data_IF_493688695034
#
_entry.id   IF_493688695034
#
_cell.length_a   1.000
_cell.length_b   1.000
_cell.length_c   1.000
_cell.angle_alpha   90.00
_cell.angle_beta   90.00
_cell.angle_gamma   90.00
#
_symmetry.space_group_name_H-M   'P 1'
#
loop_
_entity.id
_entity.type
_entity.pdbx_description
1 polymer ?
#
# COMPACT_ATOMS: atom_id res chain seq x y z
N UNK A 1 -17.59 35.20 -4.68
CA UNK A 1 -16.42 34.45 -4.02
C UNK A 1 -15.64 35.35 -3.11
N UNK A 2 -15.02 35.26 -2.05
CA UNK A 2 -13.99 36.49 -1.96
C UNK A 2 -12.54 36.16 -2.53
N UNK A 3 -12.12 37.62 -2.95
CA UNK A 3 -11.35 37.75 -3.40
C UNK A 3 -10.04 38.21 -2.12
N UNK A 4 -8.64 37.80 -2.24
CA UNK A 4 -7.74 37.72 -1.19
C UNK A 4 -6.21 37.95 -2.02
N UNK A 5 -5.58 38.67 -1.11
CA UNK A 5 -4.46 38.98 -2.06
C UNK A 5 -2.83 38.20 -1.29
N UNK A 6 -1.80 38.02 -2.14
CA UNK A 6 -0.97 37.69 -1.07
C UNK A 6 0.37 38.19 -1.02
N UNK A 7 0.34 38.57 0.24
CA UNK A 7 1.25 39.31 1.35
C UNK A 7 2.36 38.60 1.43
N UNK A 8 2.77 37.59 1.24
CA UNK A 8 4.20 36.55 1.59
C UNK A 8 4.49 35.19 1.07
N UNK A 9 5.59 35.07 0.55
CA UNK A 9 5.74 33.31 0.05
C UNK A 9 6.97 33.41 0.24
N UNK A 10 7.16 32.01 1.16
CA UNK A 10 8.33 31.62 1.96
C UNK A 10 8.16 29.84 1.30
N UNK A 11 8.99 30.04 -0.10
CA UNK A 11 9.20 28.70 -0.47
C UNK A 11 7.56 28.06 -1.16
N UNK A 12 7.32 26.74 -0.53
CA UNK A 12 5.85 26.34 -0.41
C UNK A 12 4.75 26.44 0.63
N UNK A 13 5.04 27.57 1.12
CA UNK A 13 4.01 28.64 2.08
C UNK A 13 4.06 29.96 1.46
N UNK A 14 2.60 30.05 1.54
CA UNK A 14 2.13 31.29 0.87
C UNK A 14 1.41 32.18 1.97
N UNK A 15 0.87 33.17 2.64
CA UNK A 15 0.16 34.05 3.32
C UNK A 15 -0.36 34.92 2.04
N UNK A 16 -1.90 34.77 2.79
CA UNK A 16 -2.98 35.48 1.55
C UNK A 16 -3.26 36.27 2.60
N UNK A 17 -3.86 37.54 2.22
CA UNK A 17 -4.62 38.31 3.10
C UNK A 17 -6.07 38.99 2.71
N UNK A 18 -7.44 38.54 3.12
CA UNK A 18 -8.55 38.42 2.96
C UNK A 18 -9.04 39.42 3.65
N UNK A 19 -10.36 40.48 3.29
CA UNK A 19 -11.48 41.04 3.95
C UNK A 19 -11.88 40.32 5.16
N UNK A 20 -11.85 40.84 6.65
CA UNK A 20 -12.00 40.29 7.95
C UNK A 20 -13.46 39.59 7.66
N UNK A 21 -14.43 40.11 7.13
CA UNK A 21 -15.54 40.01 7.21
C UNK A 21 -15.73 38.13 6.46
N UNK A 22 -14.89 38.13 5.62
CA UNK A 22 -14.93 36.79 4.53
C UNK A 22 -13.12 36.09 4.73
N UNK A 23 -12.92 35.79 5.94
CA UNK A 23 -11.74 34.61 5.82
C UNK A 23 -12.00 33.45 5.57
N UNK A 24 -11.42 32.64 4.42
CA UNK A 24 -11.23 31.48 4.29
C UNK A 24 -11.15 30.17 5.79
N UNK A 25 -11.89 29.04 5.34
CA UNK A 25 -12.23 28.00 6.49
C UNK A 25 -10.61 27.62 6.45
N UNK A 26 -10.29 26.62 7.43
CA UNK A 26 -9.15 25.84 7.22
C UNK A 26 -9.40 24.70 5.99
N UNK A 27 -8.51 24.56 5.47
CA UNK A 27 -8.46 23.50 4.39
C UNK A 27 -9.66 23.83 3.07
N UNK A 28 -9.69 24.95 2.79
CA UNK A 28 -10.08 25.49 1.85
C UNK A 28 -9.28 25.79 0.65
N UNK A 29 -9.80 25.23 -0.33
CA UNK A 29 -8.58 25.64 -1.38
C UNK A 29 -9.01 26.92 -1.82
N UNK A 30 -8.34 27.63 -2.54
CA UNK A 30 -7.69 28.78 -3.10
C UNK A 30 -7.56 28.65 -4.38
N UNK A 31 -7.77 29.37 -5.72
CA UNK A 31 -7.16 29.87 -6.95
C UNK A 31 -6.07 30.81 -7.26
N UNK A 32 -5.33 30.85 -7.64
CA UNK A 32 -4.28 31.22 -8.38
C UNK A 32 -5.07 32.59 -9.47
N UNK A 33 -5.11 33.75 -9.45
CA UNK A 33 -5.71 34.24 -10.78
C UNK A 33 -5.12 34.31 -12.10
N UNK A 34 -3.46 35.00 -11.87
CA UNK A 34 -2.46 35.48 -12.65
C UNK A 34 -1.22 34.13 -12.66
N UNK A 35 -1.91 32.92 -12.61
CA UNK A 35 -0.79 31.88 -12.73
C UNK A 35 -1.16 31.19 -14.55
N UNK A 36 -0.15 30.58 -14.98
CA UNK A 36 -0.14 30.30 -16.46
C UNK A 36 -0.84 29.01 -16.67
N UNK A 37 -0.43 27.58 -15.56
CA UNK A 37 -1.02 27.03 -15.43
C UNK A 37 -1.94 27.02 -14.15
N UNK A 38 -3.16 25.95 -13.59
CA UNK A 38 -3.66 25.78 -12.60
C UNK A 38 -2.72 26.18 -11.32
N UNK A 39 -2.57 26.90 -10.38
CA UNK A 39 -1.96 26.70 -8.85
C UNK A 39 -2.91 27.12 -8.00
N UNK A 40 -3.29 26.00 -6.89
CA UNK A 40 -3.91 25.98 -5.93
C UNK A 40 -3.35 25.99 -4.70
N UNK A 41 -3.85 27.00 -3.74
CA UNK A 41 -3.47 27.20 -2.39
C UNK A 41 -4.64 26.24 -1.73
N UNK A 42 -3.90 25.23 -0.29
CA UNK A 42 -4.75 24.81 0.61
C UNK A 42 -4.68 25.86 2.06
N UNK A 43 -5.68 26.29 2.73
CA UNK A 43 -5.36 27.09 3.63
C UNK A 43 -5.45 26.35 5.22
N UNK A 44 -4.20 26.25 5.50
CA UNK A 44 -3.35 25.33 6.91
C UNK A 44 -3.94 26.29 8.55
N UNK A 45 -3.86 27.66 8.33
CA UNK A 45 -3.84 28.55 9.57
C UNK A 45 -4.39 29.97 9.17
N UNK A 46 -5.44 30.12 10.60
CA UNK A 46 -5.91 31.55 9.97
C UNK A 46 -4.75 32.11 11.42
N UNK A 47 -4.13 33.44 10.98
CA UNK A 47 -3.13 34.04 11.74
C UNK A 47 -3.49 35.11 12.36
N UNK A 48 -4.77 35.53 12.18
CA UNK A 48 -5.54 37.17 12.28
C UNK A 48 -5.56 38.41 11.39
N UNK A 49 -6.26 39.03 11.71
CA UNK A 49 -6.18 40.59 11.09
C UNK A 49 -6.76 40.06 9.72
N UNK A 50 -7.40 38.82 9.06
CA UNK A 50 -7.61 38.28 7.47
C UNK A 50 -6.28 37.75 6.98
N UNK A 51 -5.32 37.50 7.61
CA UNK A 51 -4.52 36.36 6.95
C UNK A 51 -4.39 35.34 7.09
N UNK A 52 -4.39 34.60 5.98
CA UNK A 52 -4.06 32.82 5.96
C UNK A 52 -3.42 32.61 5.63
N UNK A 53 -2.65 31.17 5.96
CA UNK A 53 -1.30 30.79 5.98
C UNK A 53 -1.71 29.59 5.30
N UNK A 54 -1.34 29.55 3.72
CA UNK A 54 -1.54 28.37 2.83
C UNK A 54 -0.36 27.76 2.58
N UNK A 55 -0.63 26.25 1.94
CA UNK A 55 0.37 25.32 0.89
C UNK A 55 -0.12 25.65 0.01
N UNK A 56 0.76 25.65 -1.17
CA UNK A 56 0.74 25.77 -2.48
C UNK A 56 0.76 24.07 -3.14
N UNK A 57 0.36 23.89 -4.10
CA UNK A 57 -0.35 22.64 -4.73
C UNK A 57 0.65 22.76 -5.90
N UNK A 58 1.73 23.03 -6.50
CA UNK A 58 2.03 22.93 -7.43
C UNK A 58 3.64 24.11 -7.06
N UNK A 59 4.70 24.09 -8.41
CA UNK A 59 5.07 25.57 -7.83
C UNK A 59 5.19 26.70 -7.26
N UNK A 60 5.91 27.66 -6.37
CA UNK A 60 5.64 28.65 -6.09
C UNK A 60 6.34 29.40 -7.05
N UNK A 61 7.50 28.96 -8.02
CA UNK A 61 8.30 30.04 -8.43
C UNK A 61 7.79 30.97 -9.67
N UNK A 62 7.96 32.22 -9.51
CA UNK A 62 7.56 33.46 -10.73
C UNK A 62 6.01 33.49 -9.33
N UNK A 63 5.72 33.04 -8.54
CA UNK A 63 4.94 34.18 -7.64
C UNK A 63 4.81 35.56 -6.95
N UNK A 64 3.82 35.98 -7.13
CA UNK A 64 4.22 37.34 -6.79
C UNK A 64 3.60 38.17 -5.57
N UNK A 65 4.24 39.32 -5.28
CA UNK A 65 2.88 39.69 -3.82
C UNK A 65 2.10 40.63 -5.11
N UNK A 66 0.86 40.57 -3.90
CA UNK A 66 -0.35 41.57 -4.77
C UNK A 66 -1.48 40.72 -5.95
N UNK A 67 -0.48 39.50 -5.96
CA UNK A 67 -1.30 38.63 -6.74
C UNK A 67 -3.00 38.36 -6.37
N UNK A 68 -3.74 38.22 -7.03
CA UNK A 68 -5.26 37.87 -6.71
C UNK A 68 -5.57 36.69 -6.20
N UNK A 69 -6.37 36.00 -5.40
CA UNK A 69 -6.35 34.64 -4.92
C UNK A 69 -7.88 34.79 -4.57
N UNK A 70 -8.57 33.77 -5.59
CA UNK A 70 -9.95 33.44 -5.30
C UNK A 70 -10.67 32.23 -4.11
N UNK A 71 -11.10 32.47 -2.64
CA UNK A 71 -11.66 31.71 -2.77
C UNK A 71 -12.79 30.21 -2.93
N UNK A 72 -12.42 28.96 -3.18
CA UNK A 72 -13.84 28.14 -3.75
C UNK A 72 -14.88 27.79 -2.82
N UNK A 73 -14.71 28.42 -1.45
CA UNK A 73 -15.49 28.13 -0.69
C UNK A 73 -15.40 26.78 -0.17
N UNK A 74 -14.68 25.81 -0.46
CA UNK A 74 -14.56 24.26 -0.16
C UNK A 74 -13.05 23.57 -0.50
N UNK A 75 -13.08 22.15 0.18
CA UNK A 75 -11.60 21.84 0.04
C UNK A 75 -11.65 21.57 -1.10
N UNK A 76 -9.99 20.88 -1.51
CA UNK A 76 -9.57 20.57 -2.55
C UNK A 76 -10.69 19.42 -3.01
N UNK A 77 -10.90 19.10 -4.14
CA UNK A 77 -12.07 18.33 -4.89
C UNK A 77 -11.61 17.42 -6.08
N UNK A 78 -11.87 16.30 -5.84
CA UNK A 78 -11.21 15.57 -7.24
C UNK A 78 -12.80 14.48 -7.91
N UNK A 79 -12.16 14.53 -8.81
CA UNK A 79 -12.89 13.37 -9.12
C UNK A 79 -13.32 12.05 -8.88
N UNK A 80 -14.36 11.23 -8.63
CA UNK A 80 -14.61 9.58 -8.75
C UNK A 80 -15.34 9.39 -9.51
N UNK A 81 -15.92 7.89 -8.93
CA UNK A 81 -16.58 6.94 -9.75
C UNK A 81 -15.91 6.58 -10.92
N UNK A 82 -16.66 5.25 -11.41
CA UNK A 82 -15.99 4.31 -12.50
C UNK A 82 -15.20 5.16 -13.53
N UNK A 83 -15.35 6.48 -13.85
CA UNK A 83 -14.70 7.05 -15.17
C UNK A 83 -12.98 7.31 -14.75
N UNK A 84 -13.12 6.98 -13.56
CA UNK A 84 -11.30 6.99 -13.41
C UNK A 84 -10.76 6.12 -13.16
N UNK A 85 -11.38 5.21 -13.55
CA UNK A 85 -10.55 3.69 -14.32
C UNK A 85 -9.66 3.64 -15.12
N UNK A 86 -8.58 3.18 -15.39
CA UNK A 86 -7.20 3.55 -16.04
C UNK A 86 -6.77 4.33 -16.34
N UNK A 87 -6.71 5.60 -15.78
CA UNK A 87 -6.81 6.92 -15.91
C UNK A 87 -5.73 7.16 -14.69
N UNK A 88 -4.66 8.01 -15.29
CA UNK A 88 -3.41 8.90 -14.36
C UNK A 88 -3.60 9.98 -13.79
N UNK A 89 -4.21 10.33 -12.69
CA UNK A 89 -4.28 12.04 -12.07
C UNK A 89 -3.39 12.08 -11.18
N UNK A 90 -3.59 13.68 -10.61
CA UNK A 90 -2.14 14.33 -10.25
C UNK A 90 -2.92 14.41 -8.45
N UNK A 91 -2.72 15.37 -7.24
CA UNK A 91 -3.00 15.27 -6.74
C UNK A 91 -4.70 16.71 -6.71
N UNK A 92 -4.74 17.00 -7.84
CA UNK A 92 -5.91 17.91 -7.76
C UNK A 92 -7.17 17.67 -8.25
N UNK A 93 -7.29 16.03 -9.10
CA UNK A 93 -8.01 15.17 -9.71
C UNK A 93 -7.71 15.54 -11.34
N UNK A 94 -6.78 16.35 -11.46
CA UNK A 94 -6.53 16.68 -13.21
C UNK A 94 -5.62 15.33 -13.92
N UNK A 95 -6.12 14.86 -14.92
CA UNK A 95 -5.90 13.90 -15.94
C UNK A 95 -4.08 14.34 -16.16
N UNK A 96 -3.48 13.38 -15.77
CA UNK A 96 -2.28 13.64 -16.39
C UNK A 96 -1.57 12.61 -17.24
N UNK A 97 -2.27 11.74 -17.89
CA UNK A 97 -2.21 10.30 -18.87
C UNK A 97 -2.31 10.81 -20.31
N UNK A 98 -2.59 12.23 -20.66
CA UNK A 98 -2.40 12.82 -21.84
C UNK A 98 -3.83 12.45 -22.41
N UNK A 99 -4.81 12.00 -22.10
CA UNK A 99 -5.75 11.13 -22.53
C UNK A 99 -7.21 12.24 -22.25
N UNK A 100 -7.05 13.48 -22.49
CA UNK A 100 -8.17 14.55 -22.24
C UNK A 100 -8.62 14.12 -20.88
N UNK A 101 -9.65 14.74 -20.79
CA UNK A 101 -10.60 14.79 -19.20
C UNK A 101 -11.41 13.49 -19.01
N UNK A 102 -11.11 13.07 -17.94
CA UNK A 102 -11.72 11.84 -16.96
C UNK A 102 -13.20 11.58 -16.82
N UNK A 103 -14.25 13.07 -17.20
CA UNK A 103 -15.43 12.79 -17.57
C UNK A 103 -16.22 12.57 -16.46
N UNK A 104 -15.69 12.72 -15.36
CA UNK A 104 -16.38 12.14 -13.90
C UNK A 104 -17.54 12.99 -13.45
N UNK A 105 -18.60 12.41 -13.32
CA UNK A 105 -19.83 13.38 -13.16
C UNK A 105 -20.21 13.61 -11.88
N UNK A 106 -19.37 13.11 -10.66
CA UNK A 106 -19.48 13.64 -9.57
C UNK A 106 -17.50 14.10 -8.75
N UNK A 107 -17.35 14.55 -7.90
CA UNK A 107 -16.60 15.55 -7.41
C UNK A 107 -16.33 15.08 -5.86
N UNK A 108 -15.74 14.80 -5.27
CA UNK A 108 -15.51 14.55 -3.25
C UNK A 108 -14.34 15.32 -3.34
N UNK A 109 -14.66 16.04 -2.19
CA UNK A 109 -13.44 16.79 -0.89
C UNK A 109 -12.75 15.42 -0.58
N UNK A 110 -11.44 15.88 -0.82
CA UNK A 110 -10.11 15.10 -0.14
C UNK A 110 -10.20 15.06 1.60
N UNK A 111 -10.78 15.92 2.29
CA UNK A 111 -10.72 16.19 3.72
C UNK A 111 -12.27 15.69 4.10
N UNK A 112 -11.97 14.45 4.61
CA UNK A 112 -13.72 13.72 5.16
C UNK A 112 -13.18 13.58 6.70
N UNK A 113 -14.07 12.98 6.88
CA UNK A 113 -14.18 12.38 8.65
C UNK A 113 -14.18 11.16 8.35
N UNK A 114 -13.22 10.13 9.40
CA UNK A 114 -13.53 8.65 9.46
C UNK A 114 -15.05 8.08 9.54
N UNK A 115 -15.53 6.85 9.12
CA UNK A 115 -16.93 6.60 9.46
C UNK A 115 -17.10 6.39 10.92
N UNK A 116 -18.11 6.88 11.58
CA UNK A 116 -18.22 6.96 12.38
C UNK A 116 -18.41 5.39 13.25
N UNK A 117 -18.73 5.35 14.46
CA UNK A 117 -18.88 3.94 15.12
C UNK A 117 -19.79 3.23 14.48
N UNK A 118 -21.22 3.87 14.57
CA UNK A 118 -22.31 3.31 14.63
C UNK A 118 -22.16 3.09 11.91
N UNK A 119 -21.02 3.22 11.77
CA UNK A 119 -21.26 2.64 10.66
C UNK A 119 -20.01 1.49 10.02
N UNK A 120 -19.48 1.11 11.33
CA UNK A 120 -18.42 0.00 10.83
C UNK A 120 -18.91 -0.82 11.00
N UNK A 121 -18.55 -2.25 10.43
CA UNK A 121 -18.76 -3.20 10.39
C UNK A 121 -17.87 -4.44 11.73
N UNK A 122 -18.92 -5.24 12.31
CA UNK A 122 -18.01 -6.24 13.21
C UNK A 122 -17.80 -7.52 12.74
N UNK A 123 -17.75 -7.73 11.29
CA UNK A 123 -17.80 -8.46 10.90
C UNK A 123 -16.06 -8.91 10.58
N UNK A 124 -15.10 -10.06 11.15
CA UNK A 124 -14.37 -10.37 10.71
C UNK A 124 -14.22 -11.09 9.68
N UNK A 125 -13.89 -10.73 8.22
CA UNK A 125 -13.89 -11.66 7.15
C UNK A 125 -12.69 -11.69 6.40
N UNK A 126 -12.22 -13.16 6.72
CA UNK A 126 -10.61 -13.26 6.15
C UNK A 126 -10.75 -12.96 4.09
N UNK A 127 -9.66 -12.37 3.90
CA UNK A 127 -9.60 -12.32 2.42
C UNK A 127 -8.37 -13.11 2.12
N UNK A 128 -9.01 -13.98 1.13
CA UNK A 128 -8.10 -15.24 0.24
C UNK A 128 -7.41 -14.13 -1.06
N UNK A 129 -5.98 -14.17 -0.92
CA UNK A 129 -5.14 -13.57 -1.67
C UNK A 129 -4.70 -14.01 -2.97
N UNK A 130 -4.75 -15.57 -2.86
CA UNK A 130 -4.21 -17.02 -3.43
C UNK A 130 -2.80 -17.35 -3.64
N UNK A 131 -1.90 -16.22 -2.34
CA UNK A 131 -0.77 -16.34 -2.37
C UNK A 131 -0.44 -17.33 -0.87
N UNK A 132 0.12 -18.48 -1.45
CA UNK A 132 0.23 -19.40 -0.04
C UNK A 132 0.61 -18.65 1.11
N UNK A 133 2.31 -18.21 1.21
CA UNK A 133 2.72 -17.78 2.13
C UNK A 133 1.50 -16.47 2.64
N UNK A 134 1.03 -15.85 2.43
CA UNK A 134 0.00 -15.20 2.95
C UNK A 134 -1.18 -15.71 3.22
N UNK A 135 -1.90 -15.97 2.65
CA UNK A 135 -2.90 -17.23 3.19
C UNK A 135 -2.65 -18.02 4.39
N UNK A 136 -1.24 -18.44 4.36
CA UNK A 136 -0.67 -19.41 5.40
C UNK A 136 -0.66 -18.42 6.41
N UNK A 137 0.70 -17.48 6.39
CA UNK A 137 1.01 -17.03 7.57
C UNK A 137 0.52 -16.11 8.13
N UNK A 138 0.53 -14.89 7.00
CA UNK A 138 -0.01 -13.87 7.27
C UNK A 138 -1.52 -13.13 6.83
N UNK A 139 -2.50 -14.21 6.97
CA UNK A 139 -4.00 -13.79 6.13
C UNK A 139 -4.40 -12.38 6.53
N UNK A 140 -4.98 -11.88 5.22
CA UNK A 140 -5.36 -10.59 5.21
C UNK A 140 -6.61 -10.88 5.88
N UNK A 141 -7.07 -9.59 6.87
CA UNK A 141 -8.64 -8.91 6.74
C UNK A 141 -9.37 -8.30 5.70
N UNK A 142 -10.57 -8.61 5.63
CA UNK A 142 -11.25 -7.92 4.62
C UNK A 142 -11.31 -6.74 5.23
N UNK A 143 -10.84 -5.66 4.64
CA UNK A 143 -11.16 -4.18 5.12
C UNK A 143 -9.47 -3.52 6.17
N UNK A 144 -8.77 -4.65 6.04
CA UNK A 144 -7.79 -4.55 7.32
C UNK A 144 -6.42 -3.52 6.22
N UNK A 145 -5.77 -3.17 7.33
CA UNK A 145 -4.51 -2.62 6.77
C UNK A 145 -3.47 -3.31 6.38
N UNK A 146 -2.57 -3.10 5.40
CA UNK A 146 -1.59 -4.02 5.50
C UNK A 146 -0.48 -3.73 5.31
N UNK A 147 0.82 -3.57 5.65
CA UNK A 147 2.16 -3.30 5.88
C UNK A 147 3.11 -3.90 5.34
N UNK A 148 3.38 -3.67 4.03
CA UNK A 148 4.38 -4.18 3.33
C UNK A 148 5.91 -3.23 3.09
N UNK A 149 6.74 -4.15 3.91
CA UNK A 149 8.05 -4.23 4.36
C UNK A 149 8.71 -4.65 3.65
N UNK A 150 9.91 -3.79 2.47
CA UNK A 150 10.98 -4.61 2.16
C UNK A 150 12.29 -3.58 1.46
N UNK A 151 13.36 -3.88 1.16
CA UNK A 151 14.17 -2.66 0.76
C UNK A 151 14.12 -2.91 -0.98
N UNK A 152 14.53 -1.94 -1.65
CA UNK A 152 14.89 -1.85 -3.04
C UNK A 152 14.56 -3.20 -4.06
N UNK A 153 14.45 -3.64 -4.84
CA UNK A 153 14.77 -4.68 -5.62
C UNK A 153 13.88 -6.60 -4.88
N UNK A 154 13.39 -6.14 -3.94
CA UNK A 154 12.74 -7.41 -3.18
C UNK A 154 11.77 -7.80 -4.12
N UNK A 155 11.06 -7.26 -4.95
CA UNK A 155 9.74 -7.72 -5.29
C UNK A 155 8.14 -6.87 -4.74
N UNK A 156 8.45 -5.57 -4.26
CA UNK A 156 7.44 -4.96 -3.44
C UNK A 156 6.67 -4.49 -4.77
N UNK A 157 6.35 -4.33 -5.69
CA UNK A 157 5.79 -4.24 -6.98
C UNK A 157 5.27 -5.12 -7.35
N UNK A 158 5.88 -5.75 -7.64
CA UNK A 158 5.50 -7.58 -8.43
C UNK A 158 4.30 -8.13 -7.59
N UNK A 159 4.29 -7.95 -6.15
CA UNK A 159 3.70 -8.71 -5.00
C UNK A 159 2.32 -8.25 -4.99
N UNK A 160 2.49 -6.60 -4.90
CA UNK A 160 1.39 -5.73 -5.26
C UNK A 160 0.74 -6.23 -6.76
N UNK A 161 1.25 -5.75 -7.63
CA UNK A 161 0.59 -5.95 -8.71
C UNK A 161 -0.51 -7.67 -8.98
N UNK A 162 0.30 -8.99 -8.35
CA UNK A 162 -0.23 -9.99 -8.13
C UNK A 162 -1.39 -9.95 -7.56
N UNK A 163 -1.28 -8.93 -6.06
CA UNK A 163 -2.75 -8.88 -5.24
C UNK A 163 -3.84 -8.17 -6.11
N UNK A 164 -3.22 -7.17 -6.61
CA UNK A 164 -4.36 -6.57 -7.87
C UNK A 164 -5.04 -7.64 -8.55
N UNK A 165 -4.43 -8.38 -9.02
CA UNK A 165 -4.62 -9.18 -10.21
C UNK A 165 -5.35 -10.74 -9.54
N UNK A 166 -5.24 -10.69 -9.00
CA UNK A 166 -5.91 -11.91 -7.96
C UNK A 166 -6.99 -12.01 -7.77
N UNK A 167 -6.97 -10.48 -6.87
CA UNK A 167 -8.13 -10.11 -6.01
C UNK A 167 -9.53 -9.67 -6.94
N UNK A 168 -9.16 -8.95 -8.36
CA UNK A 168 -9.91 -7.98 -9.34
C UNK A 168 -10.62 -9.44 -10.42
N UNK A 169 -9.97 -10.63 -10.38
CA UNK A 169 -10.23 -12.10 -11.17
C UNK A 169 -11.46 -12.28 -10.01
N UNK A 170 -10.97 -12.83 -8.65
CA UNK A 170 -11.71 -13.32 -7.85
C UNK A 170 -12.70 -12.58 -7.51
N UNK A 171 -12.93 -11.60 -6.79
CA UNK A 171 -13.79 -10.75 -5.93
C UNK A 171 -14.55 -9.30 -6.34
N UNK A 172 -14.40 -9.89 -8.29
CA UNK A 172 -15.25 -8.32 -8.75
C UNK A 172 -14.86 -6.70 -7.94
N UNK A 173 -13.33 -6.66 -7.13
CA UNK A 173 -13.39 -5.50 -6.31
C UNK A 173 -12.41 -4.56 -7.82
N UNK A 174 -12.66 -3.51 -7.05
CA UNK A 174 -12.10 -2.08 -8.19
C UNK A 174 -10.36 -1.89 -7.10
N UNK A 175 -9.58 -1.66 -7.70
CA UNK A 175 -8.11 -1.31 -6.81
C UNK A 175 -7.72 0.34 -7.10
N UNK A 176 -7.50 1.32 -6.23
CA UNK A 176 -6.58 2.38 -6.57
C UNK A 176 -5.32 2.34 -5.88
N UNK A 177 -4.46 3.14 -6.79
CA UNK A 177 -2.96 3.14 -6.32
C UNK A 177 -2.95 4.54 -6.18
N UNK A 178 -2.16 4.66 -4.58
CA UNK A 178 -1.62 5.86 -4.72
C UNK A 178 -0.07 6.15 -4.65
N UNK A 179 0.26 6.66 -5.24
CA UNK A 179 2.04 7.04 -5.82
C UNK A 179 2.32 8.02 -4.91
N UNK A 180 2.40 8.09 -3.55
CA UNK A 180 2.64 8.85 -2.61
C UNK A 180 4.42 9.35 -2.61
N UNK A 181 5.04 9.97 -2.95
CA UNK A 181 6.58 10.27 -3.40
C UNK A 181 7.26 9.34 -3.75
N UNK A 182 6.76 8.66 -5.12
CA UNK A 182 7.25 8.24 -5.81
C UNK A 182 8.27 8.46 -6.92
N UNK A 183 9.25 7.60 -7.08
CA UNK A 183 9.81 8.16 -8.95
C UNK A 183 9.05 8.14 -9.89
N UNK A 184 8.81 8.93 -10.65
CA UNK A 184 8.39 9.15 -11.78
C UNK A 184 8.87 7.94 -12.64
N UNK A 185 9.89 7.72 -12.70
CA UNK A 185 10.24 6.24 -13.67
C UNK A 185 9.55 4.95 -12.91
N UNK A 186 9.34 4.89 -11.89
CA UNK A 186 8.70 3.94 -11.41
C UNK A 186 7.55 3.67 -11.38
N UNK A 187 6.70 4.85 -10.79
CA UNK A 187 5.30 5.01 -11.62
C UNK A 187 4.85 4.79 -13.06
N UNK A 188 6.18 4.87 -13.95
CA UNK A 188 5.88 4.73 -15.34
C UNK A 188 5.76 3.52 -16.13
N UNK A 189 6.95 2.90 -15.45
CA UNK A 189 7.37 1.78 -15.66
C UNK A 189 6.27 0.28 -14.52
N UNK A 190 5.72 0.92 -13.48
CA UNK A 190 3.99 0.20 -13.03
C UNK A 190 2.71 0.32 -14.29
N UNK A 191 2.53 1.86 -14.52
CA UNK A 191 1.91 1.76 -15.67
C UNK A 191 2.07 0.69 -16.68
N UNK A 192 3.19 1.03 -17.15
CA UNK A 192 2.93 -0.02 -18.59
C UNK A 192 2.93 -1.51 -17.92
N UNK A 193 3.67 -1.79 -17.16
CA UNK A 193 3.77 -3.37 -16.54
C UNK A 193 1.50 -4.17 -16.32
N UNK A 194 1.27 -2.69 -15.74
CA UNK A 194 -0.31 -3.27 -15.62
C UNK A 194 -0.91 -3.21 -17.23
N UNK A 195 -0.32 -2.08 -18.00
CA UNK A 195 -1.23 -1.83 -19.58
C UNK A 195 -0.75 -3.71 -20.00
N UNK A 196 0.46 -4.22 -19.64
CA UNK A 196 0.78 -5.66 -20.41
C UNK A 196 -0.01 -6.80 -19.47
N UNK A 197 -0.26 -6.66 -18.51
CA UNK A 197 -0.67 -7.66 -17.41
C UNK A 197 -2.14 -7.43 -17.83
N UNK A 198 -2.72 -6.62 -18.72
CA UNK A 198 -4.05 -6.57 -18.95
C UNK A 198 -5.01 -6.18 -17.50
N UNK A 199 -4.47 -5.52 -16.70
CA UNK A 199 -4.86 -4.56 -15.69
C UNK A 199 -5.55 -3.47 -15.71
N UNK A 200 -4.83 -2.84 -16.98
CA UNK A 200 -5.25 -1.61 -17.60
C UNK A 200 -5.18 -1.43 -19.09
N UNK A 201 -6.91 -1.43 -19.01
CA UNK A 201 -6.68 -1.48 -20.87
C UNK A 201 -6.95 0.36 -21.21
N UNK A 202 -5.98 0.11 -21.77
CA UNK A 202 -6.03 1.62 -22.06
C UNK A 202 -7.12 1.78 -23.69
N UNK A 203 -7.52 1.10 -24.35
CA UNK A 203 -8.47 1.11 -25.50
C UNK A 203 -10.19 1.48 -24.83
N UNK A 204 -9.78 0.57 -23.53
CA UNK A 204 -11.48 0.61 -22.84
C UNK A 204 -11.20 1.33 -21.45
N UNK A 205 -11.12 2.47 -21.36
CA UNK A 205 -10.99 2.55 -19.91
C UNK A 205 -11.89 1.83 -18.49
N UNK A 206 -13.51 1.82 -19.62
CA UNK A 206 -14.01 1.13 -18.93
C UNK A 206 -13.87 -0.85 -18.62
N UNK A 207 -13.21 -1.03 -19.22
CA UNK A 207 -12.94 -2.61 -18.79
C UNK A 207 -11.54 -2.61 -17.87
N UNK A 208 -10.41 -1.15 -17.49
CA UNK A 208 -9.84 -1.41 -16.31
C UNK A 208 -10.16 -1.33 -14.97
N UNK A 209 -9.40 -2.24 -14.32
CA UNK A 209 -9.70 -2.30 -12.79
C UNK A 209 -8.94 -1.28 -11.57
N UNK A 210 -8.41 -0.75 -12.36
CA UNK A 210 -7.86 0.48 -11.31
C UNK A 210 -7.39 1.43 -11.74
N UNK A 211 -7.56 2.46 -10.63
CA UNK A 211 -7.32 4.26 -10.59
C UNK A 211 -5.84 4.55 -10.54
N UNK A 212 -5.62 5.47 -11.14
CA UNK A 212 -4.24 5.80 -10.51
C UNK A 212 -4.47 7.15 -10.19
N UNK A 213 -3.46 7.25 -9.13
CA UNK A 213 -3.09 8.73 -8.47
C UNK A 213 -1.56 9.28 -8.20
N UNK A 214 -0.99 9.72 -8.50
CA UNK A 214 0.87 9.91 -8.36
C UNK A 214 0.59 11.47 -7.66
N UNK A 215 1.35 11.43 -7.00
CA UNK A 215 2.10 13.09 -6.68
C UNK A 215 3.98 12.23 -6.36
N UNK A 216 4.28 12.91 -7.39
CA UNK A 216 6.15 12.41 -7.52
C UNK A 216 6.62 13.09 -6.69
N UNK A 217 7.96 12.41 -6.67
CA UNK A 217 9.11 12.69 -5.93
C UNK A 217 9.47 14.23 -5.92
N UNK A 218 9.52 14.38 -7.56
CA UNK A 218 9.58 16.29 -7.79
C UNK A 218 8.54 17.26 -7.67
N UNK A 219 6.94 16.98 -7.30
CA UNK A 219 6.42 17.66 -6.82
C UNK A 219 6.78 18.27 -4.97
N UNK A 220 6.30 19.44 -4.37
CA UNK A 220 6.46 19.98 -3.80
C UNK A 220 5.75 19.25 -2.57
N UNK A 221 6.20 19.69 -1.48
CA UNK A 221 5.60 18.57 -0.34
C UNK A 221 4.14 18.41 0.12
N UNK A 222 3.68 19.62 -0.30
CA UNK A 222 2.14 19.79 -0.68
C UNK A 222 1.48 18.38 -1.18
N UNK A 223 1.76 18.79 -2.05
CA UNK A 223 1.04 17.61 -3.36
C UNK A 223 1.01 16.02 -2.75
N UNK A 224 2.89 16.09 -2.45
CA UNK A 224 2.89 14.48 -1.54
C UNK A 224 2.15 14.00 -0.04
N UNK A 225 1.67 15.50 0.66
CA UNK A 225 0.79 15.17 1.74
C UNK A 225 -0.35 14.90 1.32
N UNK A 226 -1.05 15.51 0.37
CA UNK A 226 -2.74 15.35 -0.08
C UNK A 226 -2.47 14.33 -1.44
N UNK A 227 -1.88 13.37 -1.63
CA UNK A 227 -1.93 12.73 -3.03
C UNK A 227 -2.80 11.37 -1.89
N UNK A 228 -2.19 11.06 -0.51
CA UNK A 228 -2.70 9.77 -0.18
C UNK A 228 -4.45 10.22 0.17
N UNK A 229 -4.45 11.18 0.40
CA UNK A 229 -6.46 11.41 0.92
C UNK A 229 -6.88 11.63 -0.79
N UNK A 230 -6.26 11.76 -1.39
CA UNK A 230 -7.30 11.66 -3.11
C UNK A 230 -7.57 10.62 -3.46
N UNK A 231 -6.24 9.34 -3.15
CA UNK A 231 -6.54 8.06 -3.71
C UNK A 231 -7.08 7.66 -2.90
N UNK A 232 -7.50 7.75 -1.25
CA UNK A 232 -8.22 7.18 -0.53
C UNK A 232 -9.53 8.01 -0.44
N UNK A 233 -9.57 9.57 -0.81
CA UNK A 233 -11.28 9.90 -1.70
C UNK A 233 -12.40 8.94 -2.74
N UNK A 234 -10.81 8.55 -3.38
CA UNK A 234 -11.89 7.76 -4.57
C UNK A 234 -11.98 6.11 -4.28
N UNK A 235 -11.39 5.62 -3.65
CA UNK A 235 -11.45 4.21 -2.87
C UNK A 235 -12.47 4.24 -1.79
N UNK A 236 -13.29 5.74 -1.03
CA UNK A 236 -14.52 5.66 -0.27
C UNK A 236 -15.43 5.73 -1.00
N UNK A 237 -15.24 6.38 -2.39
CA UNK A 237 -16.18 6.20 -3.20
C UNK A 237 -16.93 5.03 -3.82
N UNK A 238 -16.15 4.05 -4.08
CA UNK A 238 -15.89 2.94 -4.71
C UNK A 238 -16.76 1.53 -3.20
N UNK A 239 -16.26 1.96 -1.98
CA UNK A 239 -16.71 1.62 -1.09
C UNK A 239 -17.85 1.93 -0.89
N UNK A 240 -18.32 2.95 -0.62
CA UNK A 240 -19.79 3.46 -0.25
C UNK A 240 -20.71 3.19 -1.74
N UNK A 241 -20.56 2.51 -2.55
CA UNK A 241 -21.35 1.88 -3.39
C UNK A 241 -21.08 0.34 -2.86
N UNK A 242 -20.76 -0.28 -1.81
CA UNK A 242 -20.69 -1.45 -1.51
C UNK A 242 -20.24 -2.58 -2.55
N UNK A 243 -18.89 -1.88 -2.75
CA UNK A 243 -17.79 -2.71 -3.51
C UNK A 243 -16.73 -2.94 -2.23
N UNK A 244 -15.79 -3.99 -2.33
CA UNK A 244 -14.72 -4.42 -1.77
C UNK A 244 -13.54 -4.07 -2.57
N UNK A 245 -12.55 -2.67 -2.00
CA UNK A 245 -12.09 -2.39 -2.65
C UNK A 245 -10.40 -2.12 -2.09
N UNK A 246 -9.39 -2.07 -3.05
CA UNK A 246 -7.89 -2.18 -2.87
C UNK A 246 -7.40 -0.98 -3.20
N UNK A 247 -7.10 -0.68 -1.83
CA UNK A 247 -6.09 0.70 -1.47
C UNK A 247 -4.62 0.39 -1.71
N UNK A 248 -3.61 0.75 -2.29
CA UNK A 248 -2.75 0.72 -2.66
C UNK A 248 -1.84 1.91 -2.19
N UNK A 249 -1.21 2.19 -0.90
CA UNK A 249 -0.19 3.52 -1.18
C UNK A 249 1.38 3.35 -0.91
N UNK A 250 1.86 3.28 -2.10
CA UNK A 250 3.44 3.40 -2.17
C UNK A 250 4.05 4.86 -2.09
N UNK A 251 4.44 5.16 -1.25
CA UNK A 251 4.70 4.81 -0.25
C UNK A 251 4.56 5.40 1.00
N UNK A 252 3.80 5.18 2.19
CA UNK A 252 3.36 5.67 3.33
C UNK A 252 4.05 6.73 4.33
N UNK A 253 5.73 6.26 3.97
CA UNK A 253 6.87 6.66 4.78
C UNK A 253 6.72 8.54 4.02
N UNK A 254 6.96 8.45 2.77
CA UNK A 254 7.11 9.74 2.14
C UNK A 254 5.57 10.60 2.42
N UNK A 255 4.73 10.06 2.79
CA UNK A 255 3.22 11.19 3.25
C UNK A 255 3.99 11.33 4.60
N UNK A 256 4.38 10.78 5.17
CA UNK A 256 5.41 11.42 6.77
C UNK A 256 5.95 11.91 6.95
N UNK A 257 7.17 11.90 5.33
CA UNK A 257 8.25 12.59 5.24
C UNK A 257 7.86 14.37 5.08
N UNK A 258 6.48 14.21 4.00
CA UNK A 258 6.05 15.54 3.33
C UNK A 258 5.37 16.33 4.36
N UNK A 259 4.94 15.46 5.31
CA UNK A 259 4.27 15.98 6.70
C UNK A 259 5.12 17.13 7.88
N UNK A 260 6.57 16.60 7.86
CA UNK A 260 7.74 16.91 8.46
C UNK A 260 8.50 17.98 7.55
N UNK A 261 8.08 17.99 6.03
CA UNK A 261 8.96 19.33 5.39
C UNK A 261 7.66 20.65 5.73
N UNK A 262 6.29 20.46 5.66
CA UNK A 262 5.55 21.32 5.47
C UNK A 262 5.13 21.50 7.25
N UNK A 263 5.05 20.72 8.05
CA UNK A 263 5.25 21.53 9.16
C UNK A 263 6.47 22.33 9.74
N UNK A 264 7.81 21.94 9.20
CA UNK A 264 8.81 23.12 9.36
C UNK A 264 8.49 24.31 9.10
N UNK A 265 7.96 24.26 7.36
CA UNK A 265 7.86 25.70 6.66
C UNK A 265 6.88 26.59 7.07
N UNK A 266 5.61 25.67 8.31
CA UNK A 266 4.55 26.62 8.78
C UNK A 266 4.49 26.96 10.20
N UNK A 267 6.26 26.71 10.76
CA UNK A 267 7.30 27.23 11.73
C UNK A 267 6.64 26.87 13.01
N UNK A 268 6.27 25.00 12.79
CA UNK A 268 5.89 24.51 13.98
C UNK A 268 7.08 24.24 14.45
N UNK A 269 7.19 23.62 16.14
CA UNK A 269 8.25 23.31 16.61
C UNK A 269 8.22 21.48 16.31
N UNK A 270 9.69 21.73 16.03
CA UNK A 270 9.75 19.59 15.57
C UNK A 270 9.78 19.01 16.94
N UNK A 271 8.67 17.68 17.07
CA UNK A 271 9.16 16.33 17.83
C UNK A 271 10.25 16.00 17.50
N UNK A 272 9.89 14.68 18.25
CA UNK A 272 10.92 13.49 18.36
C UNK A 272 11.77 13.39 16.84
N UNK A 273 13.11 12.97 16.81
CA UNK A 273 13.91 12.98 15.84
C UNK A 273 13.28 14.24 14.59
N UNK A 274 12.73 15.19 15.06
CA UNK A 274 12.66 16.04 13.70
C UNK A 274 11.09 16.16 13.34
N UNK A 275 10.28 15.22 13.35
CA UNK A 275 8.93 15.06 13.18
C UNK A 275 8.16 15.87 12.96
N UNK A 276 6.82 15.90 12.73
CA UNK A 276 6.26 17.06 13.16
C UNK A 276 5.13 16.64 14.33
N UNK A 277 4.52 17.35 15.30
CA UNK A 277 4.28 17.47 16.86
C UNK A 277 2.91 16.39 16.04
N UNK A 278 2.22 17.09 14.99
CA UNK A 278 0.74 16.23 14.31
C UNK A 278 1.19 14.87 13.96
N UNK A 279 2.14 14.12 14.15
CA UNK A 279 2.37 13.13 13.31
C UNK A 279 1.05 11.76 13.41
N UNK A 280 0.96 11.95 14.78
CA UNK A 280 0.22 10.94 15.50
C UNK A 280 -1.66 11.32 14.74
N UNK A 281 -1.84 12.26 15.17
CA UNK A 281 -3.42 13.18 14.36
C UNK A 281 -3.23 12.76 12.98
N UNK A 282 -2.39 13.34 12.05
CA UNK A 282 -2.27 13.39 11.02
C UNK A 282 -2.31 11.84 9.89
N UNK A 283 -1.55 11.07 10.78
CA UNK A 283 -1.52 9.48 10.37
C UNK A 283 -2.85 8.64 10.47
N UNK A 284 -3.43 9.45 11.80
CA UNK A 284 -4.92 8.72 12.32
C UNK A 284 -5.81 9.15 11.51
N UNK A 285 -6.22 10.88 11.27
CA UNK A 285 -7.23 10.69 9.87
C UNK A 285 -7.34 10.33 8.73
N UNK A 286 -5.98 9.85 8.09
CA UNK A 286 -5.95 9.03 7.29
C UNK A 286 -6.26 7.17 7.29
N UNK A 287 -5.94 6.85 8.47
CA UNK A 287 -6.00 5.51 8.84
C UNK A 287 -7.02 5.17 9.18
N UNK A 288 -7.62 6.07 9.79
CA UNK A 288 -8.81 5.26 10.57
C UNK A 288 -10.85 5.81 9.74
N UNK A 289 -9.94 6.44 8.08
CA UNK A 289 -10.98 6.27 7.02
C UNK A 289 -10.50 4.94 6.22
N UNK A 290 -9.57 4.06 6.36
CA UNK A 290 -9.28 2.84 5.43
C UNK A 290 -9.92 1.50 6.94
N UNK A 291 -11.21 1.46 6.25
CA UNK A 291 -12.05 0.61 6.91
C UNK A 291 -13.28 -0.23 6.93
N UNK A 292 -13.52 -1.13 7.10
CA UNK A 292 -15.14 -2.05 6.25
C UNK A 292 -16.05 -1.00 7.13
N UNK A 293 -17.22 -0.83 6.02
CA UNK A 293 -18.27 -0.51 6.41
C UNK A 293 -19.00 -1.01 6.53
N UNK A 294 -20.63 -1.18 6.86
CA UNK A 294 -21.76 -1.88 6.38
C UNK A 294 -22.05 -2.12 5.14
N UNK A 295 -21.76 -0.87 4.26
CA UNK A 295 -21.86 -1.00 2.82
C UNK A 295 -20.68 -1.59 2.07
N UNK A 296 -19.63 -1.08 2.81
CA UNK A 296 -18.21 -1.89 1.57
C UNK A 296 -16.92 -2.07 2.49
N UNK A 297 -16.26 -2.82 1.78
CA UNK A 297 -14.97 -2.42 2.45
C UNK A 297 -13.76 -1.31 1.70
N UNK A 298 -12.55 -1.17 2.35
CA UNK A 298 -11.61 -0.51 1.95
C UNK A 298 -10.34 -1.56 2.46
N UNK A 299 -10.09 -2.51 1.44
CA UNK A 299 -8.91 -3.42 2.29
C UNK A 299 -7.38 -2.13 1.70
N UNK A 300 -6.49 -2.30 2.61
CA UNK A 300 -5.24 -0.86 2.42
C UNK A 300 -3.95 -1.93 2.24
N UNK A 301 -3.20 -1.80 1.36
CA UNK A 301 -1.65 -1.90 0.95
C UNK A 301 -1.13 -1.20 0.92
N UNK A 302 0.06 -1.09 1.93
CA UNK A 302 0.87 0.09 2.60
C UNK A 302 2.42 -0.41 2.30
N UNK A 303 3.16 -0.06 1.31
CA UNK A 303 4.62 0.32 0.89
C UNK A 303 4.97 0.93 2.46
N UNK A 304 6.22 0.37 2.87
CA UNK A 304 6.27 1.31 4.34
C UNK A 304 7.85 0.90 4.71
N UNK A 305 8.25 2.43 3.96
CA UNK A 305 10.03 2.31 4.28
C UNK A 305 10.55 2.38 5.25
N UNK A 306 10.99 1.54 6.02
CA UNK A 306 11.82 1.83 7.77
C UNK A 306 13.68 2.58 7.51
N UNK A 307 12.85 3.81 7.59
CA UNK A 307 14.67 4.28 7.78
C UNK A 307 15.78 3.86 8.45
N UNK A 308 16.57 3.82 8.14
CA UNK A 308 17.80 3.31 8.47
C UNK A 308 17.69 1.32 9.28
N UNK A 309 16.34 1.04 8.91
CA UNK A 309 16.22 0.10 8.86
C UNK A 309 15.79 -0.27 10.62
N UNK A 310 15.43 1.41 11.04
CA UNK A 310 15.07 1.10 12.67
C UNK A 310 13.49 1.34 13.14
N UNK A 311 13.15 0.20 13.08
CA UNK A 311 11.73 -0.13 13.94
C UNK A 311 11.25 1.30 15.09
N UNK A 312 12.13 1.85 15.62
CA UNK A 312 11.59 2.18 16.80
C UNK A 312 11.73 4.03 16.63
N UNK A 313 12.00 4.19 15.02
CA UNK A 313 11.56 5.50 14.66
C UNK A 313 9.87 5.76 14.47
N UNK A 314 9.68 7.10 15.20
CA UNK A 314 8.69 7.53 14.93
C UNK A 314 7.78 7.35 14.00
N UNK A 315 7.91 7.20 12.66
CA UNK A 315 7.02 6.71 11.98
C UNK A 315 6.45 5.64 11.50
N UNK A 316 7.66 4.91 11.34
CA UNK A 316 7.28 3.17 11.27
C UNK A 316 5.96 3.00 12.65
N UNK A 317 6.87 3.30 13.86
CA UNK A 317 6.15 2.92 15.11
C UNK A 317 4.30 3.40 15.09
N UNK A 318 4.24 4.55 14.70
CA UNK A 318 2.69 5.29 14.78
C UNK A 318 2.25 4.72 13.50
N UNK A 319 2.74 4.10 12.21
CA UNK A 319 2.29 3.40 11.14
C UNK A 319 1.68 2.03 12.24
N UNK A 320 2.77 1.31 12.56
CA UNK A 320 2.32 -0.09 13.04
C UNK A 320 1.04 -0.40 14.07
N UNK A 321 0.94 0.53 14.72
CA UNK A 321 -0.17 0.91 15.85
C UNK A 321 -1.58 1.01 14.57
N UNK A 322 -1.97 1.10 13.65
CA UNK A 322 -3.02 0.99 12.42
C UNK A 322 -2.72 -0.52 11.72
N UNK A 323 -2.22 -1.38 11.54
CA UNK A 323 -1.47 -2.07 11.06
C UNK A 323 -1.82 -3.56 11.76
N UNK A 324 -2.77 -4.40 10.89
CA UNK A 324 -3.87 -5.14 11.33
C UNK A 324 -2.57 -7.18 10.59
N UNK A 325 -1.83 -6.78 9.44
CA UNK A 325 -0.87 -7.39 8.92
C UNK A 325 0.19 -7.04 8.70
N UNK A 326 1.63 -7.42 8.83
CA UNK A 326 2.85 -7.10 8.31
C UNK A 326 3.35 -8.19 7.85
N UNK A 327 4.04 -7.58 6.29
CA UNK A 327 4.26 -8.73 5.40
C UNK A 327 5.89 -7.94 5.45
N UNK A 328 6.95 -8.75 5.36
CA UNK A 328 7.88 -8.37 5.03
C UNK A 328 8.60 -9.29 4.20
N UNK A 329 9.59 -8.82 3.19
CA UNK A 329 9.82 -8.88 2.39
C UNK A 329 11.86 -8.79 2.44
N UNK A 330 12.10 -10.37 2.32
CA UNK A 330 13.57 -10.10 3.23
C UNK A 330 14.60 -10.52 1.75
N UNK A 331 15.61 -9.62 1.35
CA UNK A 331 16.59 -9.57 0.87
C UNK A 331 17.11 -11.06 0.42
N UNK A 332 17.84 -11.53 1.78
CA UNK A 332 18.56 -12.76 1.73
C UNK A 332 17.31 -14.13 0.89
N UNK A 333 16.28 -13.85 1.04
CA UNK A 333 15.22 -14.95 0.72
C UNK A 333 15.89 -14.99 -0.84
N UNK A 334 15.22 -13.43 -1.63
CA UNK A 334 15.28 -13.15 -2.78
C UNK A 334 16.94 -13.53 -3.30
N UNK A 335 17.84 -12.78 -3.02
CA UNK A 335 18.95 -13.72 -3.27
C UNK A 335 19.11 -14.96 -3.69
N UNK A 336 18.38 -15.81 -2.88
CA UNK A 336 18.14 -17.45 -3.14
C UNK A 336 17.35 -17.65 -4.42
N UNK A 337 16.58 -17.09 -4.90
CA UNK A 337 15.76 -17.07 -5.98
C UNK A 337 14.52 -17.79 -5.80
N UNK A 338 13.90 -16.72 -4.07
CA UNK A 338 12.88 -17.70 -3.83
C UNK A 338 12.11 -16.68 -3.89
N UNK A 339 11.01 -16.84 -5.25
CA UNK A 339 9.67 -15.87 -5.15
C UNK A 339 8.28 -15.92 -4.94
N UNK A 340 7.55 -15.62 -3.82
CA UNK A 340 7.67 -14.37 -3.21
C UNK A 340 8.79 -14.57 -2.32
N UNK A 341 9.58 -13.07 -1.99
CA UNK A 341 10.41 -13.26 -0.88
C UNK A 341 9.99 -12.87 0.18
N UNK A 342 8.65 -13.25 0.80
CA UNK A 342 7.96 -13.05 2.07
C UNK A 342 9.06 -13.82 3.02
N UNK A 343 9.38 -13.02 4.12
CA UNK A 343 10.02 -13.38 5.42
C UNK A 343 8.71 -14.39 5.97
N UNK A 344 8.31 -15.68 6.33
CA UNK A 344 7.25 -16.00 7.45
C UNK A 344 7.42 -16.41 8.56
N UNK A 345 9.02 -16.06 9.42
CA UNK A 345 9.22 -15.33 10.69
C UNK A 345 9.03 -14.41 11.15
N UNK A 346 9.82 -13.12 10.18
CA UNK A 346 8.85 -11.86 10.52
C UNK A 346 7.63 -11.13 10.26
N UNK A 347 7.08 -12.00 8.90
CA UNK A 347 5.78 -11.73 9.15
C UNK A 347 4.26 -11.85 9.91
N UNK A 348 3.81 -11.07 10.30
CA UNK A 348 2.66 -11.23 11.03
C UNK A 348 1.50 -11.04 11.06
N UNK A 349 0.07 -11.55 11.36
CA UNK A 349 -1.11 -11.14 11.14
C UNK A 349 -2.17 -10.89 12.89
N UNK A 350 -2.60 -10.17 12.63
CA UNK A 350 -3.69 -10.36 14.17
C UNK A 350 -4.67 -11.50 13.52
N UNK A 351 -5.01 -11.72 12.40
CA UNK A 351 -6.12 -12.75 11.89
C UNK A 351 -5.10 -14.39 12.29
N UNK A 352 -3.91 -14.23 12.50
CA UNK A 352 -3.69 -15.47 12.79
C UNK A 352 -4.05 -16.25 14.17
N UNK A 353 -5.09 -16.53 14.42
CA UNK A 353 -6.14 -16.95 15.83
C UNK A 353 -6.95 -18.06 15.10
N UNK A 354 -6.86 -18.97 16.16
CA UNK A 354 -7.89 -20.31 16.21
C UNK A 354 -9.21 -19.78 16.35
N UNK A 355 -9.47 -18.70 16.76
CA UNK A 355 -11.28 -18.28 16.60
C UNK A 355 -11.76 -17.71 15.25
N UNK A 356 -10.04 -17.11 14.44
CA UNK A 356 -10.76 -16.42 13.23
C UNK A 356 -10.64 -17.22 12.17
N UNK A 357 -9.28 -17.81 12.57
CA UNK A 357 -8.82 -18.83 10.89
C UNK A 357 -9.33 -20.56 11.03
N UNK A 358 -9.75 -20.67 12.38
CA UNK A 358 -10.01 -22.14 12.57
C UNK A 358 -8.47 -22.60 13.40
N UNK A 359 -8.71 -24.06 14.32
CA UNK A 359 -7.76 -24.88 14.69
C UNK A 359 -6.77 -25.29 13.65
N UNK A 360 -7.50 -26.13 12.79
CA UNK A 360 -6.55 -26.59 11.85
C UNK A 360 -6.01 -25.73 10.46
N UNK A 361 -5.90 -24.43 10.40
CA UNK A 361 -4.77 -23.05 9.65
C UNK A 361 -4.29 -23.03 10.45
N UNK A 362 -4.73 -22.54 11.92
CA UNK A 362 -3.29 -22.09 13.10
C UNK A 362 -2.66 -23.27 13.22
N UNK A 363 -2.81 -24.08 13.79
CA UNK A 363 -1.77 -25.83 14.17
C UNK A 363 -1.09 -25.67 12.46
N UNK A 364 -1.51 -25.79 11.52
CA UNK A 364 -0.59 -25.51 9.98
C UNK A 364 0.27 -24.42 10.27
N UNK A 365 0.14 -23.31 10.16
CA UNK A 365 0.93 -22.34 10.51
C UNK A 365 1.72 -22.44 11.24
N UNK A 366 1.57 -22.73 12.78
CA UNK A 366 2.47 -22.56 13.93
C UNK A 366 3.29 -23.83 13.77
N UNK A 367 3.09 -24.81 12.84
CA UNK A 367 3.76 -25.71 12.84
C UNK A 367 5.04 -25.30 11.55
N UNK A 368 4.64 -24.91 10.82
CA UNK A 368 5.49 -24.21 10.09
C UNK A 368 6.80 -23.22 10.16
N UNK A 369 6.10 -22.12 10.97
CA UNK A 369 6.80 -21.40 11.79
C UNK A 369 7.61 -22.26 12.26
N UNK A 370 7.59 -23.07 13.70
CA UNK A 370 8.27 -24.02 14.26
C UNK A 370 9.53 -24.65 13.80
N UNK A 371 8.85 -25.83 12.31
CA UNK A 371 9.86 -26.07 11.69
C UNK A 371 11.09 -25.12 10.70
N UNK A 372 10.84 -23.58 10.74
CA UNK A 372 12.27 -23.06 10.18
C UNK A 372 12.44 -22.26 10.89
N UNK A 373 11.50 -21.92 11.93
CA UNK A 373 12.51 -21.77 13.48
C UNK A 373 13.42 -22.50 13.96
N UNK A 374 13.36 -23.69 14.24
CA UNK A 374 14.08 -24.89 14.37
C UNK A 374 15.46 -24.85 12.90
N UNK A 375 15.09 -24.58 12.07
CA UNK A 375 15.81 -24.22 10.52
C UNK A 375 16.60 -23.20 10.88
N UNK A 376 16.25 -22.61 11.12
CA UNK A 376 17.40 -21.20 11.29
C UNK A 376 18.06 -21.19 12.55
N UNK A 377 18.24 -21.95 13.75
CA UNK A 377 18.76 -22.07 14.83
C UNK A 377 20.35 -23.16 14.45
N UNK A 378 19.96 -24.29 13.44
CA UNK A 378 20.52 -25.42 13.07
C UNK A 378 21.36 -24.48 11.91
N UNK A 379 20.80 -23.65 11.05
CA UNK A 379 21.65 -23.30 10.16
C UNK A 379 23.44 -23.00 10.05
N UNK A 380 23.53 -21.91 11.83
CA UNK A 380 24.74 -21.86 12.01
C UNK A 380 25.56 -23.06 12.87
N UNK A 381 24.81 -23.73 13.43
CA UNK A 381 25.83 -25.19 13.90
C UNK A 381 25.92 -25.57 12.36
N UNK A 382 25.44 -26.07 10.86
CA UNK A 382 25.79 -26.47 10.03
C UNK A 382 27.06 -25.58 9.57
N UNK A 383 26.67 -24.78 9.08
CA UNK A 383 27.69 -23.36 9.29
C UNK A 383 29.25 -23.76 9.52
N UNK A 384 28.79 -23.89 10.57
CA UNK A 384 30.53 -24.26 11.58
C UNK A 384 30.76 -25.76 11.61
N UNK A 385 30.36 -26.82 11.70
CA UNK A 385 30.19 -28.19 11.95
C UNK A 385 30.02 -28.93 10.89
N UNK A 386 29.28 -28.92 9.87
CA UNK A 386 28.74 -29.44 8.69
C UNK A 386 27.66 -30.22 8.97
N UNK A 387 26.66 -30.85 8.14
CA UNK A 387 25.79 -31.29 8.18
C UNK A 387 25.68 -32.80 8.75
N UNK A 388 27.02 -33.45 8.60
CA UNK A 388 26.86 -34.64 9.18
C UNK A 388 26.77 -34.76 10.47
N UNK A 389 27.36 -33.75 11.52
CA UNK A 389 27.12 -33.45 13.07
C UNK A 389 25.73 -33.52 13.61
N UNK A 390 24.76 -33.45 12.84
CA UNK A 390 23.57 -33.01 13.27
C UNK A 390 23.04 -34.63 12.99
N UNK A 391 22.14 -34.74 14.37
CA UNK A 391 21.27 -35.69 15.06
C UNK A 391 20.63 -36.15 13.68
N UNK A 392 20.16 -37.54 13.32
CA UNK A 392 19.53 -37.89 12.37
C UNK A 392 17.97 -36.95 12.38
N UNK A 393 17.32 -36.73 13.54
CA UNK A 393 16.13 -35.99 13.89
C UNK A 393 16.30 -34.53 13.40
N UNK A 394 17.66 -33.77 13.44
CA UNK A 394 17.63 -32.48 13.02
C UNK A 394 17.61 -32.19 11.66
N UNK A 395 18.63 -33.51 11.03
CA UNK A 395 18.36 -33.80 9.26
C UNK A 395 17.40 -33.60 9.14
N UNK A 396 16.39 -34.88 9.45
CA UNK A 396 14.95 -34.71 8.81
C UNK A 396 14.28 -33.12 8.91
N UNK A 397 14.43 -32.41 10.25
CA UNK A 397 13.75 -30.92 10.78
C UNK A 397 14.42 -30.28 9.21
N UNK A 398 15.87 -30.28 9.19
CA UNK A 398 16.72 -29.66 7.83
C UNK A 398 15.90 -30.10 6.41
N UNK A 399 15.53 -31.09 6.43
CA UNK A 399 15.15 -31.64 5.11
C UNK A 399 13.85 -31.12 4.40
N UNK A 400 13.09 -30.94 5.54
CA UNK A 400 11.19 -30.33 5.87
C UNK A 400 11.50 -29.20 5.72
N UNK A 401 12.37 -28.45 6.91
CA UNK A 401 12.40 -26.87 6.24
C UNK A 401 12.80 -26.27 4.87
N UNK A 402 13.51 -26.90 4.81
CA UNK A 402 13.86 -26.49 2.79
C UNK A 402 13.21 -27.28 1.86
N UNK A 403 12.45 -28.31 1.58
CA UNK A 403 11.16 -28.34 1.60
C UNK A 403 9.71 -27.04 1.55
N UNK A 404 9.67 -27.07 2.66
CA UNK A 404 8.92 -25.85 3.08
C UNK A 404 9.38 -24.48 2.78
N UNK A 405 10.16 -23.98 2.76
CA UNK A 405 10.92 -22.30 1.99
C UNK A 405 10.42 -23.00 0.41
N UNK A 406 10.87 -23.92 0.02
CA UNK A 406 10.69 -23.80 -1.50
C UNK A 406 9.44 -23.87 -1.70
N UNK A 407 8.16 -24.68 -0.88
CA UNK A 407 6.76 -24.92 -1.48
C UNK A 407 6.52 -23.95 -0.80
N UNK A 408 6.99 -22.46 -0.10
CA UNK A 408 6.42 -21.45 0.15
C UNK A 408 6.65 -20.40 -1.64
N UNK A 409 7.47 -21.17 -2.24
CA UNK A 409 7.76 -20.16 -3.62
C UNK A 409 6.13 -20.81 -4.58
N UNK A 410 5.95 -19.56 -5.72
CA UNK A 410 4.68 -19.13 -6.30
C UNK A 410 4.90 -18.80 -7.40
N UNK A 411 4.48 -18.95 -8.37
CA UNK A 411 4.35 -18.38 -10.18
C UNK A 411 3.64 -17.28 -9.77
N UNK A 412 3.61 -16.20 -9.96
CA UNK A 412 3.27 -15.27 -10.83
C UNK A 412 2.19 -15.17 -11.41
N UNK A 413 1.15 -14.80 -11.99
CA UNK A 413 0.39 -14.26 -13.14
C UNK A 413 1.28 -13.07 -13.74
N UNK A 414 1.57 -12.36 -12.77
CA UNK A 414 1.84 -10.74 -13.09
C UNK A 414 3.89 -10.90 -13.71
N UNK A 415 4.22 -11.89 -13.34
CA UNK A 415 5.60 -12.74 -13.48
C UNK A 415 5.22 -13.44 -14.85
N UNK A 416 4.79 -13.90 -15.21
CA UNK A 416 5.02 -15.02 -16.45
C UNK A 416 5.58 -13.99 -17.69
N UNK A 417 5.68 -12.92 -17.72
CA UNK A 417 6.40 -12.35 -19.01
C UNK A 417 7.73 -11.98 -18.86
N UNK A 418 8.20 -11.88 -17.80
CA UNK A 418 9.78 -12.11 -17.43
C UNK A 418 10.09 -13.54 -17.17
N UNK A 419 9.52 -14.91 -16.07
CA UNK A 419 9.78 -15.88 -16.15
C UNK A 419 9.49 -17.25 -17.35
N UNK A 420 8.08 -17.05 -18.28
CA UNK A 420 8.10 -17.64 -18.91
C UNK A 420 6.87 -18.99 -18.35
N UNK A 421 6.80 -18.84 -17.15
CA UNK A 421 5.71 -20.13 -16.73
C UNK A 421 4.87 -19.27 -16.49
N UNK A 422 3.64 -20.06 -16.27
CA UNK A 422 2.31 -19.40 -16.25
C UNK A 422 2.14 -19.28 -14.72
N UNK A 423 1.48 -18.28 -14.20
CA UNK A 423 1.06 -17.62 -13.04
C UNK A 423 -0.54 -19.39 -12.63
N UNK A 424 -0.02 -19.05 -11.25
CA UNK A 424 -0.87 -19.82 -10.45
C UNK A 424 -1.80 -19.61 -9.25
N UNK A 425 -2.55 -19.62 -9.43
CA UNK A 425 -3.64 -19.07 -8.02
C UNK A 425 -3.84 -20.11 -7.28
N UNK A 426 -3.79 -20.03 -5.63
CA UNK A 426 -3.69 -21.19 -5.07
C UNK A 426 -4.72 -21.24 -4.00
N UNK A 427 -5.44 -21.93 -4.10
CA UNK A 427 -7.35 -21.81 -3.00
C UNK A 427 -6.53 -21.89 -1.39
N UNK A 428 -6.72 -21.74 -0.43
CA UNK A 428 -6.37 -22.16 1.20
C UNK A 428 -6.52 -23.51 1.15
N UNK A 429 -7.60 -23.94 0.94
CA UNK A 429 -7.83 -25.06 1.40
C UNK A 429 -6.75 -26.19 0.52
N UNK A 430 -5.99 -26.24 -0.61
CA UNK A 430 -4.58 -26.95 -1.10
C UNK A 430 -3.38 -26.31 -0.43
N UNK A 431 -3.12 -24.83 -0.09
CA UNK A 431 -2.65 -24.66 0.66
C UNK A 431 -2.52 -25.23 1.76
N UNK A 432 -3.23 -25.32 2.39
CA UNK A 432 -3.48 -25.95 3.84
C UNK A 432 -2.88 -27.78 3.78
N UNK A 433 -3.74 -28.54 2.67
CA UNK A 433 -3.75 -29.57 2.64
C UNK A 433 -2.01 -29.89 2.26
N UNK A 434 -1.25 -29.17 1.24
CA UNK A 434 0.13 -29.32 1.28
C UNK A 434 0.91 -29.13 2.33
N UNK A 435 0.62 -28.35 3.08
CA UNK A 435 1.52 -27.68 4.41
C UNK A 435 1.20 -29.10 6.00
N UNK A 436 0.33 -29.51 6.02
CA UNK A 436 -0.04 -30.09 6.67
C UNK A 436 0.59 -31.59 6.66
N UNK A 437 0.34 -32.09 4.72
CA UNK A 437 1.31 -33.82 4.63
C UNK A 437 2.75 -33.16 5.01
N UNK A 438 3.72 -32.15 3.72
CA UNK A 438 4.81 -31.60 4.27
C UNK A 438 5.66 -32.01 6.03
N UNK A 439 4.30 -31.01 6.79
CA UNK A 439 4.56 -31.24 8.82
C UNK A 439 4.78 -32.68 8.98
N UNK A 440 3.88 -33.96 8.30
CA UNK A 440 3.14 -34.98 8.67
C UNK A 440 4.65 -35.71 7.89
N UNK A 441 5.39 -35.64 7.28
CA UNK A 441 5.86 -36.31 6.72
C UNK A 441 6.01 -37.44 5.44
N UNK A 442 4.59 -37.43 5.11
CA UNK A 442 4.03 -37.57 3.54
C UNK A 442 4.69 -37.54 2.61
N UNK A 443 5.91 -36.59 2.23
CA UNK A 443 6.03 -36.15 0.97
C UNK A 443 7.70 -36.38 1.48
N UNK A 444 8.45 -36.79 2.38
CA UNK A 444 9.94 -36.70 2.87
C UNK A 444 10.44 -37.47 2.15
N UNK A 445 10.69 -39.05 1.00
CA UNK A 445 10.76 -38.99 -0.23
C UNK A 445 11.07 -38.15 -1.27
N UNK A 446 10.41 -37.40 -1.60
CA UNK A 446 10.33 -35.95 -2.46
C UNK A 446 11.25 -35.57 -2.26
N UNK A 447 12.47 -34.77 -3.89
CA UNK A 447 13.12 -34.12 -3.85
C UNK A 447 12.63 -32.72 -3.35
N UNK A 448 13.96 -32.32 -2.88
CA UNK A 448 13.81 -30.45 -2.80
C UNK A 448 13.35 -29.94 -3.73
N UNK A 449 13.71 -30.03 -4.92
CA UNK A 449 13.76 -29.20 -5.79
C UNK A 449 12.14 -29.33 -7.00
N UNK A 450 11.07 -30.12 -6.24
CA UNK A 450 9.97 -30.64 -6.93
C UNK A 450 9.12 -29.52 -6.76
N UNK A 451 9.29 -29.20 -5.10
CA UNK A 451 8.61 -28.24 -4.48
C UNK A 451 8.91 -26.66 -4.71
N UNK A 452 10.04 -26.66 -5.85
CA UNK A 452 10.21 -25.03 -6.34
C UNK A 452 8.89 -24.68 -7.44
N UNK A 453 8.58 -23.61 -6.98
CA UNK A 453 7.82 -23.00 -8.09
C UNK A 453 6.23 -23.83 -8.70
N UNK A 454 5.91 -24.55 -7.83
CA UNK A 454 4.81 -25.20 -8.06
C UNK A 454 3.57 -24.33 -7.07
N UNK A 455 2.10 -24.70 -7.70
CA UNK A 455 0.96 -23.98 -6.91
C UNK A 455 0.88 -25.19 -5.76
N UNK A 456 0.19 -26.22 -5.95
CA UNK A 456 -0.23 -27.28 -5.23
C UNK A 456 0.74 -28.23 -5.30
N UNK A 457 0.28 -28.87 -3.87
CA UNK A 457 0.86 -30.27 -3.83
C UNK A 457 0.62 -31.16 -4.64
N UNK A 458 -0.43 -31.23 -5.59
CA UNK A 458 -0.03 -32.08 -6.52
C UNK A 458 0.73 -32.18 -7.89
N UNK A 459 1.14 -30.83 -8.02
CA UNK A 459 2.29 -30.01 -9.09
C UNK A 459 3.25 -30.36 -8.68
N UNK A 460 3.95 -30.69 -7.27
CA UNK A 460 5.13 -31.07 -6.62
C UNK A 460 5.35 -32.84 -6.76
N UNK A 461 4.35 -33.70 -6.89
CA UNK A 461 4.13 -34.76 -6.75
C UNK A 461 4.91 -34.60 -8.52
N UNK A 462 3.73 -34.20 -9.00
CA UNK A 462 4.13 -33.89 -10.80
C UNK A 462 5.25 -33.87 -11.60
N UNK A 463 5.80 -33.32 -10.83
CA UNK A 463 7.35 -32.56 -10.48
C UNK A 463 8.26 -33.30 -10.37
N UNK A 464 7.76 -33.76 -9.33
CA UNK A 464 9.16 -35.18 -9.05
C UNK A 464 9.05 -36.15 -10.03
N UNK A 465 8.00 -36.42 -10.80
CA UNK A 465 8.21 -37.67 -12.01
C UNK A 465 8.64 -37.57 -12.61
N UNK A 466 9.30 -35.94 -13.13
CA UNK A 466 9.76 -35.71 -14.12
C UNK A 466 11.42 -35.61 -13.78
N UNK A 467 12.09 -35.39 -12.95
CA UNK A 467 13.03 -34.93 -12.32
C UNK A 467 13.81 -36.54 -12.09
#
# INVERSE_FOLDING_TARGET
MATGKIVQIIGAVVDVEFPQSNVPSVYDALNVTDSKERLVLEVQQQLGGGVVRCIVMGSSDGLRRGVEVVNTGAPISVPVGTKTLGRIMNVLGDAIDERGEVGAEEVYSIHRSAPSYEEQSNEIALLETGVKVIDLICPFAKGGKIGLFGGAGVGKTVNMMELINNIALQHSGLSVFAGVGERTREGNDFYYEMQEAGVVNVEKPEESKVAMVYGQMNEPPGNRLRVALTGLTMAERFRDEGRDVLLFIDNIYRYTLAGTEVSALLGRMPSAVGYQPTLAEEMGVLQERITSTKSGSITSVQAVYVPADDLTDPSPATTFAHLDATVVLNRNIAAMGLYPAIDPLDSTSRMLDPLVVGQDHYEVARGVQQTLQRYKELKDIIAILGMDELSEEDKQVVSRARKIERFLTQPYHVAEVFTGDPGIYVPLKETLRGFKGLLAGEYDDIPEQAFMYCGSIDDAIENAKKL
#
